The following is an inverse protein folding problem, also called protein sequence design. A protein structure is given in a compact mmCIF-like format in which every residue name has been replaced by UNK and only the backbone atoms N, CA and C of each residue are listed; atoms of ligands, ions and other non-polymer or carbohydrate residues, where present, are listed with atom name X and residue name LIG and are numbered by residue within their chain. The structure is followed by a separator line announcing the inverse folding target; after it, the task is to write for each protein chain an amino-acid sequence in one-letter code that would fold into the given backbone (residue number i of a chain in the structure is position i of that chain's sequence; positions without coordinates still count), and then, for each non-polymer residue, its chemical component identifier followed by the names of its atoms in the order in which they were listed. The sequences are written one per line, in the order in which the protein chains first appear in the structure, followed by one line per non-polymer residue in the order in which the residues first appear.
data_IF_707302677271
#
_entry.id   IF_707302677271
#
_cell.length_a   1.000
_cell.length_b   1.000
_cell.length_c   1.000
_cell.angle_alpha   90.00
_cell.angle_beta   90.00
_cell.angle_gamma   90.00
#
_symmetry.space_group_name_H-M   'P 1'
#
loop_
_entity.id
_entity.type
_entity.pdbx_description
1 polymer ?
#
# COMPACT_ATOMS: atom_id res chain seq x y z
N UNK A 1 1.64 4.17 24.56
CA UNK A 1 1.30 5.69 24.42
C UNK A 1 2.00 7.23 23.92
N UNK A 2 3.50 7.25 25.24
CA UNK A 2 4.29 8.29 24.56
C UNK A 2 4.94 8.08 23.44
N UNK A 3 5.47 7.08 23.06
CA UNK A 3 6.37 6.50 21.56
C UNK A 3 5.38 6.70 20.74
N UNK A 4 4.10 6.23 20.23
CA UNK A 4 3.12 6.56 19.21
C UNK A 4 3.07 7.77 18.92
N UNK A 5 2.75 8.58 19.63
CA UNK A 5 2.36 10.26 19.86
C UNK A 5 3.65 11.00 19.27
N UNK A 6 5.07 10.25 19.38
CA UNK A 6 6.08 10.73 18.89
C UNK A 6 6.22 10.52 17.45
N UNK A 7 5.91 9.04 17.15
CA UNK A 7 6.15 8.47 15.75
C UNK A 7 5.20 8.89 14.97
N UNK A 8 3.58 8.92 15.42
CA UNK A 8 2.65 10.05 14.39
C UNK A 8 3.24 11.24 14.26
N UNK A 9 3.93 11.86 14.63
CA UNK A 9 3.83 13.01 15.20
C UNK A 9 5.20 13.41 13.84
N UNK A 10 6.20 12.56 14.14
CA UNK A 10 7.58 12.86 12.78
C UNK A 10 6.76 12.80 11.84
N UNK A 11 6.00 11.53 11.62
CA UNK A 11 5.61 10.75 10.37
C UNK A 11 4.53 12.34 9.43
N UNK A 12 4.22 12.98 10.49
CA UNK A 12 3.11 13.97 9.94
C UNK A 12 3.86 15.53 9.71
N UNK A 13 5.32 15.39 9.75
CA UNK A 13 6.41 16.40 10.18
C UNK A 13 7.30 15.98 8.75
N UNK A 14 7.33 15.20 7.99
CA UNK A 14 7.63 14.71 7.01
C UNK A 14 7.61 15.82 5.82
N UNK A 15 8.81 16.60 5.66
CA UNK A 15 8.85 17.69 4.47
C UNK A 15 8.28 17.12 3.04
N UNK A 16 7.56 17.37 2.76
CA UNK A 16 7.06 17.22 1.00
C UNK A 16 7.43 18.43 0.10
N UNK A 17 8.83 17.85 -0.49
CA UNK A 17 8.76 18.62 -1.74
C UNK A 17 7.90 19.77 -2.80
N UNK A 18 8.12 20.98 -2.97
CA UNK A 18 6.82 21.45 -3.99
C UNK A 18 6.70 20.50 -5.41
N UNK A 19 8.45 20.10 -5.66
CA UNK A 19 8.27 19.04 -6.70
C UNK A 19 7.37 17.48 -6.82
N UNK A 20 7.12 17.09 -5.38
CA UNK A 20 6.45 15.91 -5.24
C UNK A 20 5.04 16.22 -5.13
N UNK A 21 4.53 17.52 -4.72
CA UNK A 21 2.88 17.48 -5.10
C UNK A 21 2.51 17.64 -6.33
N UNK A 22 3.74 17.91 -7.28
CA UNK A 22 3.05 18.09 -8.71
C UNK A 22 3.24 16.91 -9.23
N UNK A 23 3.67 15.46 -8.66
CA UNK A 23 3.61 14.38 -9.43
C UNK A 23 2.36 14.15 -9.78
N UNK A 24 1.24 14.25 -9.34
CA UNK A 24 0.04 13.84 -9.42
C UNK A 24 -0.19 14.10 -10.91
N UNK A 25 0.48 15.09 -11.34
CA UNK A 25 -0.08 15.81 -12.71
C UNK A 25 0.64 15.19 -13.63
N UNK A 26 1.84 14.45 -13.15
CA UNK A 26 2.25 13.64 -14.56
C UNK A 26 2.29 12.41 -14.54
N UNK A 27 0.93 11.67 -13.95
CA UNK A 27 0.30 10.22 -14.07
C UNK A 27 -0.41 9.88 -14.88
N UNK A 28 -0.12 8.71 -15.80
CA UNK A 28 -0.77 8.34 -16.45
C UNK A 28 -2.20 7.84 -16.80
N UNK A 29 -3.35 7.57 -17.51
CA UNK A 29 -5.00 7.35 -17.10
C UNK A 29 -4.80 6.63 -16.24
N UNK A 30 -4.11 5.59 -16.44
CA UNK A 30 -4.56 3.99 -15.71
C UNK A 30 -4.04 4.52 -13.63
N UNK A 31 -2.51 5.26 -13.74
CA UNK A 31 -2.05 5.33 -12.59
C UNK A 31 -2.79 6.39 -11.82
N UNK A 32 -3.41 7.31 -12.15
CA UNK A 32 -4.21 8.40 -12.08
C UNK A 32 -6.21 7.36 -11.84
N UNK A 33 -6.22 6.51 -12.36
CA UNK A 33 -7.59 6.11 -12.08
C UNK A 33 -7.07 5.28 -10.45
N UNK A 34 -6.03 4.63 -10.45
CA UNK A 34 -5.08 4.03 -9.18
C UNK A 34 -5.50 5.12 -8.13
N UNK A 35 -4.81 6.02 -8.46
CA UNK A 35 -4.75 7.32 -7.58
C UNK A 35 -5.69 7.74 -6.94
N UNK A 36 -7.02 8.20 -7.83
CA UNK A 36 -8.15 9.18 -7.25
C UNK A 36 -8.90 7.82 -6.36
N UNK A 37 -9.01 6.51 -6.49
CA UNK A 37 -10.05 5.41 -5.79
C UNK A 37 -9.13 5.58 -4.59
N UNK A 38 -7.82 5.50 -4.76
CA UNK A 38 -7.22 5.23 -3.08
C UNK A 38 -7.41 6.51 -2.18
N UNK A 39 -7.00 7.80 -3.11
CA UNK A 39 -7.44 9.38 -2.15
C UNK A 39 -8.80 9.33 -2.08
N UNK A 40 -9.70 9.00 -2.68
CA UNK A 40 -11.38 9.41 -2.15
C UNK A 40 -11.27 8.47 -1.10
N UNK A 41 -10.74 7.05 -1.09
CA UNK A 41 -11.10 6.27 0.22
C UNK A 41 -10.04 7.11 1.64
N UNK A 42 -8.87 7.49 1.19
CA UNK A 42 -8.09 7.65 2.48
C UNK A 42 -9.08 9.09 3.14
N UNK A 43 -9.33 10.03 2.38
CA UNK A 43 -10.17 11.15 2.51
C UNK A 43 -11.60 10.43 3.00
N UNK A 44 -11.96 9.88 3.00
CA UNK A 44 -13.45 9.35 3.27
C UNK A 44 -13.32 8.57 4.89
N UNK A 45 -12.35 8.47 5.06
CA UNK A 45 -11.57 7.63 6.35
C UNK A 45 -12.24 6.84 6.50
N UNK A 46 -11.98 5.50 5.29
CA UNK A 46 -12.54 4.64 5.32
C UNK A 46 -11.71 3.47 5.04
N UNK A 47 -11.38 2.19 6.44
CA UNK A 47 -10.28 1.08 6.12
C UNK A 47 -10.80 0.24 4.13
N UNK A 48 -9.21 0.00 3.71
CA UNK A 48 -9.34 -0.49 2.09
C UNK A 48 -8.02 -1.47 2.14
N UNK A 49 -8.05 -2.28 1.06
CA UNK A 49 -6.42 -2.48 0.75
C UNK A 49 -6.41 -2.66 -0.57
N UNK A 50 -5.47 -2.18 -1.31
CA UNK A 50 -5.33 -1.86 -2.74
C UNK A 50 -4.31 -2.67 -2.91
N UNK A 51 -3.79 -3.53 -4.29
CA UNK A 51 -3.00 -3.79 -4.65
C UNK A 51 -2.91 -3.55 -6.05
N UNK A 52 -1.81 -2.80 -6.26
CA UNK A 52 -0.94 -2.30 -7.53
C UNK A 52 -0.17 -2.89 -8.27
N UNK A 53 -0.73 -3.26 -9.48
CA UNK A 53 0.05 -4.27 -10.35
C UNK A 53 0.67 -3.46 -11.56
N UNK A 54 1.85 -3.86 -11.81
CA UNK A 54 2.35 -3.57 -13.11
C UNK A 54 3.72 -4.32 -13.86
N UNK A 55 4.43 -3.89 -14.63
CA UNK A 55 5.23 -4.35 -15.24
C UNK A 55 6.62 -3.81 -14.84
N UNK A 56 7.68 -3.68 -14.69
CA UNK A 56 9.41 -3.14 -14.53
C UNK A 56 9.18 -2.42 -15.37
N UNK A 57 9.29 -0.77 -14.66
CA UNK A 57 9.39 0.36 -16.05
C UNK A 57 7.75 1.31 -15.41
N UNK A 58 7.07 0.43 -15.34
CA UNK A 58 5.19 1.28 -15.09
C UNK A 58 4.99 2.26 -14.10
N UNK A 59 5.86 2.53 -13.65
CA UNK A 59 6.23 3.88 -12.63
C UNK A 59 5.19 3.73 -11.45
N UNK A 60 5.28 2.42 -10.81
CA UNK A 60 4.26 2.22 -9.56
C UNK A 60 5.19 2.68 -8.71
N UNK A 61 6.83 2.78 -8.03
CA UNK A 61 6.88 3.87 -7.51
C UNK A 61 6.80 5.00 -7.39
N UNK A 62 6.31 5.87 -8.56
CA UNK A 62 6.44 7.05 -9.59
C UNK A 62 4.98 7.17 -8.22
N UNK A 63 4.13 6.10 -8.49
CA UNK A 63 2.49 6.42 -7.78
C UNK A 63 2.43 6.45 -6.66
N UNK A 64 3.82 5.54 -5.94
CA UNK A 64 3.47 5.79 -4.54
C UNK A 64 3.93 7.30 -4.37
N UNK A 65 5.11 7.84 -4.51
CA UNK A 65 5.46 8.85 -4.15
C UNK A 65 4.15 9.83 -4.44
N UNK A 66 3.65 10.13 -5.45
CA UNK A 66 2.83 10.87 -5.83
C UNK A 66 1.43 10.96 -4.80
N UNK A 67 0.98 9.50 -3.94
CA UNK A 67 0.36 9.29 -3.13
C UNK A 67 1.17 10.02 -1.65
N UNK A 68 2.11 8.82 -1.85
CA UNK A 68 2.50 9.71 -0.11
C UNK A 68 2.77 11.21 -0.24
N UNK A 69 3.09 11.87 -0.97
CA UNK A 69 3.00 13.56 -1.30
C UNK A 69 1.93 13.76 -0.68
N UNK A 70 0.94 13.31 -1.67
CA UNK A 70 -0.90 14.06 -1.71
C UNK A 70 -0.99 14.18 0.24
N UNK A 71 -0.79 12.96 0.44
CA UNK A 71 -1.57 12.44 1.96
C UNK A 71 -0.77 13.41 2.99
N UNK A 72 0.23 13.44 2.80
CA UNK A 72 1.27 13.82 3.80
C UNK A 72 0.82 15.68 3.44
N UNK A 73 0.62 15.98 2.41
CA UNK A 73 0.55 17.58 2.38
C UNK A 73 -1.01 17.78 2.83
N UNK A 74 -1.95 17.03 2.96
CA UNK A 74 -3.17 17.14 3.62
C UNK A 74 -3.20 17.07 5.13
N UNK A 75 -2.04 16.81 5.72
CA UNK A 75 -1.79 16.07 7.02
C UNK A 75 -1.96 15.03 8.16
N UNK A 76 -2.41 14.46 6.52
CA UNK A 76 -2.51 12.54 7.09
C UNK A 76 -0.97 12.09 7.66
N UNK A 77 -1.20 10.89 8.22
CA UNK A 77 -0.43 10.32 8.68
C UNK A 77 -0.12 9.27 7.10
N UNK A 78 1.30 8.91 6.47
CA UNK A 78 1.35 8.01 5.57
C UNK A 78 2.79 7.42 5.49
N UNK A 79 2.95 6.04 5.82
CA UNK A 79 4.02 5.40 6.32
C UNK A 79 4.38 4.47 4.67
N UNK A 80 5.55 4.66 4.15
CA UNK A 80 6.49 3.89 3.23
C UNK A 80 7.68 2.61 3.90
N UNK A 81 6.80 1.67 3.82
CA UNK A 81 7.86 0.33 4.00
C UNK A 81 8.07 -0.80 2.54
N UNK A 82 9.38 -0.34 2.66
CA UNK A 82 9.86 -1.60 1.26
C UNK A 82 11.13 -2.81 1.88
N UNK A 83 10.98 -3.26 0.79
CA UNK A 83 12.09 -4.71 1.10
C UNK A 83 14.01 -4.05 0.65
N UNK A 84 13.54 -3.37 -0.43
CA UNK A 84 14.54 -2.85 -0.91
C UNK A 84 15.09 -1.45 -0.36
N UNK A 85 16.24 -1.24 -0.42
CA UNK A 85 17.04 -0.43 -0.02
C UNK A 85 16.98 1.03 -1.12
N UNK A 86 17.20 0.33 -2.55
CA UNK A 86 16.92 1.47 -2.97
C UNK A 86 15.45 2.35 -3.14
N UNK A 87 14.34 1.43 -3.31
CA UNK A 87 13.25 1.91 -2.69
C UNK A 87 12.83 2.68 -1.59
N UNK A 88 13.27 2.37 -0.74
CA UNK A 88 13.29 3.07 0.50
C UNK A 88 14.06 4.31 0.51
N UNK A 89 15.07 4.37 -0.29
CA UNK A 89 15.72 5.87 -0.44
C UNK A 89 14.67 6.85 -1.55
N UNK A 90 13.74 6.01 -2.33
CA UNK A 90 13.15 6.84 -3.46
C UNK A 90 11.65 7.34 -2.63
N UNK A 91 11.41 6.43 -1.80
CA UNK A 91 10.21 7.04 -1.55
C UNK A 91 10.57 7.98 -0.16
N UNK A 92 9.24 8.97 -0.25
CA UNK A 92 9.67 10.06 1.10
C UNK A 92 9.48 9.51 2.25
N UNK A 93 10.36 9.55 2.91
CA UNK A 93 10.46 8.80 4.34
C UNK A 93 10.12 7.53 4.11
N UNK A 94 10.50 6.66 3.43
CA UNK A 94 10.71 5.31 3.17
C UNK A 94 11.76 4.54 3.87
N UNK A 95 11.25 3.52 4.43
CA UNK A 95 11.83 2.47 5.11
C UNK A 95 12.16 1.01 4.77
N UNK A 96 13.37 0.73 5.12
CA UNK A 96 13.92 -1.44 4.17
C UNK A 96 12.88 -1.52 5.71
N UNK A 97 11.95 -2.44 5.43
CA UNK A 97 11.80 -3.36 6.60
C UNK A 97 12.90 -4.84 6.26
N UNK A 98 13.65 -4.96 7.32
CA UNK A 98 15.08 -5.86 6.96
C UNK A 98 14.04 -7.61 7.24
N UNK A 99 13.44 -7.74 7.59
CA UNK A 99 12.69 -9.21 8.38
C UNK A 99 11.54 -9.52 7.91
N UNK A 100 10.75 -8.94 6.47
CA UNK A 100 10.05 -9.23 5.89
C UNK A 100 10.01 -9.70 4.91
N UNK A 101 10.72 -11.25 4.49
CA UNK A 101 10.88 -11.79 3.10
C UNK A 101 9.49 -12.17 2.73
N UNK A 102 8.96 -10.73 1.44
CA UNK A 102 7.33 -10.52 1.43
C UNK A 102 6.40 -11.68 0.32
N UNK A 103 6.49 -13.09 1.04
CA UNK A 103 5.90 -13.66 -0.24
C UNK A 103 5.18 -15.06 0.36
N UNK A 104 4.32 -14.89 1.48
CA UNK A 104 3.27 -16.04 2.14
C UNK A 104 1.88 -14.91 2.52
N UNK A 105 0.91 -15.56 2.01
CA UNK A 105 0.19 -15.59 2.33
C UNK A 105 -0.39 -15.14 4.12
N UNK A 106 0.38 -16.34 4.74
CA UNK A 106 0.39 -15.94 6.82
C UNK A 106 0.61 -14.64 6.49
N UNK A 107 1.61 -14.22 5.83
CA UNK A 107 1.86 -12.51 6.31
C UNK A 107 0.54 -11.23 6.45
N UNK A 108 0.07 -11.02 5.05
CA UNK A 108 -1.31 -10.67 5.11
C UNK A 108 -1.86 -10.51 6.24
N UNK A 109 -2.30 -11.72 6.28
CA UNK A 109 -3.25 -12.27 7.67
C UNK A 109 -2.54 -11.59 8.94
N UNK A 110 -1.23 -12.32 8.74
CA UNK A 110 -1.04 -11.71 10.45
C UNK A 110 -0.49 -9.62 10.76
N UNK A 111 -0.19 -9.23 9.68
CA UNK A 111 -0.17 -7.90 9.56
C UNK A 111 -1.54 -7.38 9.61
N UNK A 112 -2.81 -7.72 9.28
CA UNK A 112 -4.41 -7.69 9.05
C UNK A 112 -4.23 -7.97 10.75
N UNK A 113 -4.58 -9.18 11.23
CA UNK A 113 -4.20 -9.37 12.91
C UNK A 113 -3.16 -8.18 13.96
N UNK A 114 -2.02 -7.75 13.64
CA UNK A 114 -1.39 -6.96 14.52
C UNK A 114 -2.12 -6.05 14.09
N UNK A 115 -2.62 -5.25 13.29
CA UNK A 115 -2.88 -3.59 13.61
C UNK A 115 -4.12 -3.55 14.02
N UNK A 116 -4.74 -4.56 13.94
CA UNK A 116 -6.54 -4.88 14.96
C UNK A 116 -5.73 -5.37 15.84
N UNK A 117 -5.30 -5.52 16.22
CA UNK A 117 -4.90 -6.11 17.72
C UNK A 117 -3.93 -4.72 18.48
N UNK A 118 -3.06 -3.71 17.49
CA UNK A 118 -3.18 -2.43 18.05
C UNK A 118 -3.84 -1.90 18.53
N UNK A 119 -4.48 -1.33 17.17
CA UNK A 119 -6.00 -0.59 16.93
C UNK A 119 -7.28 -1.01 17.76
N UNK A 120 -6.84 -2.23 18.95
CA UNK A 120 -8.06 -2.45 19.23
C UNK A 120 -9.62 -2.49 18.49
N UNK A 121 -9.59 -3.23 17.29
CA UNK A 121 -10.60 -3.13 16.74
C UNK A 121 -10.48 -4.22 15.44
N UNK A 122 -12.06 -4.84 15.44
CA UNK A 122 -12.00 -5.73 13.99
C UNK A 122 -12.38 -4.96 13.01
N UNK A 123 -11.62 -4.11 12.83
CA UNK A 123 -12.50 -3.69 11.42
C UNK A 123 -10.63 -3.85 9.96
N UNK A 124 -10.84 -4.02 9.27
CA UNK A 124 -9.77 -4.49 7.95
C UNK A 124 -8.55 -3.80 8.47
N UNK A 125 -7.60 -4.09 8.63
CA UNK A 125 -6.68 -3.01 8.74
C UNK A 125 -6.57 -2.09 10.21
N UNK A 126 -7.44 -2.21 11.21
CA UNK A 126 -7.33 -1.52 11.92
C UNK A 126 -8.61 -0.11 12.07
N UNK A 127 -8.81 -0.04 10.68
CA UNK A 127 -9.44 1.05 9.93
C UNK A 127 -8.63 1.68 9.04
N UNK A 128 -7.65 1.16 8.30
CA UNK A 128 -6.68 2.05 7.67
C UNK A 128 -6.78 1.37 6.12
N UNK A 129 -6.14 2.80 5.47
CA UNK A 129 -5.95 2.12 3.90
C UNK A 129 -4.44 1.20 4.18
N UNK A 130 -4.38 0.50 3.37
CA UNK A 130 -2.79 0.14 3.46
C UNK A 130 -3.04 -0.43 1.66
N UNK A 131 -1.92 -0.21 0.80
CA UNK A 131 -1.36 -0.38 -0.45
C UNK A 131 -0.34 -1.02 -0.72
N UNK A 132 -0.34 -2.10 -1.15
CA UNK A 132 0.60 -3.11 -1.42
C UNK A 132 0.84 -3.18 -2.96
N UNK A 133 2.10 -3.18 -3.25
CA UNK A 133 3.08 -3.11 -4.67
C UNK A 133 3.73 -4.34 -4.53
N UNK A 134 3.68 -4.94 -5.73
CA UNK A 134 4.86 -6.07 -5.96
C UNK A 134 5.04 -6.18 -7.59
N UNK A 135 5.95 -6.90 -8.05
CA UNK A 135 5.97 -7.44 -9.61
C UNK A 135 5.25 -8.55 -9.11
N UNK A 136 4.22 -9.13 -9.62
CA UNK A 136 3.66 -9.90 -9.76
C UNK A 136 4.32 -11.02 -10.50
N UNK A 137 4.85 -10.67 -11.27
CA UNK A 137 5.82 -11.56 -12.68
C UNK A 137 7.53 -12.13 -12.40
N UNK A 138 7.75 -11.32 -10.90
CA UNK A 138 9.09 -11.67 -10.46
C UNK A 138 8.91 -13.07 -9.44
N UNK A 139 7.79 -12.76 -8.52
CA UNK A 139 7.17 -13.79 -8.05
C UNK A 139 6.86 -15.24 -8.72
N UNK A 140 6.23 -14.87 -9.80
CA UNK A 140 5.92 -16.71 -10.72
C UNK A 140 7.64 -17.12 -11.19
N UNK A 141 8.02 -17.82 -10.79
CA UNK A 141 9.02 -18.73 -10.45
C UNK A 141 7.91 -19.98 -10.24
N UNK A 142 7.70 -21.06 -11.38
CA UNK A 142 6.80 -22.03 -10.85
C UNK A 142 6.12 -22.31 -9.97
N UNK A 143 4.65 -21.66 -10.57
CA UNK A 143 2.91 -22.32 -10.32
C UNK A 143 2.51 -21.91 -11.81
N UNK A 144 2.18 -23.60 -12.27
CA UNK A 144 1.87 -24.23 -13.58
C UNK A 144 0.05 -23.85 -13.87
N UNK A 145 0.16 -22.80 -14.43
CA UNK A 145 -1.73 -22.34 -14.50
C UNK A 145 -2.65 -22.06 -14.11
N UNK A 146 -1.95 -21.32 -13.16
CA UNK A 146 -3.14 -20.20 -12.58
C UNK A 146 -2.71 -19.00 -13.26
N UNK A 147 -4.10 -17.97 -13.22
CA UNK A 147 -4.18 -17.02 -13.66
C UNK A 147 -4.19 -15.90 -12.48
N UNK A 148 -3.18 -14.78 -12.54
CA UNK A 148 -2.76 -13.77 -11.99
C UNK A 148 -3.91 -13.27 -10.63
N UNK A 149 -5.24 -13.01 -11.37
CA UNK A 149 -6.23 -13.03 -10.49
C UNK A 149 -6.54 -14.13 -9.13
N UNK A 150 -6.47 -15.38 -9.74
CA UNK A 150 -6.25 -16.47 -8.59
C UNK A 150 -5.51 -16.28 -7.77
N UNK A 151 -4.08 -15.96 -7.87
CA UNK A 151 -3.25 -15.93 -7.06
C UNK A 151 -3.68 -14.91 -5.62
N UNK A 152 -4.09 -13.64 -6.88
CA UNK A 152 -4.49 -12.78 -5.21
C UNK A 152 -5.77 -13.01 -4.88
N UNK A 153 -6.45 -13.63 -5.47
CA UNK A 153 -7.85 -13.95 -4.67
C UNK A 153 -7.37 -15.57 -3.69
N UNK A 154 -6.15 -16.46 -3.69
CA UNK A 154 -5.69 -17.64 -3.41
C UNK A 154 -4.77 -16.34 -2.00
N UNK A 155 -4.05 -15.49 -2.31
CA UNK A 155 -3.62 -14.85 -1.26
C UNK A 155 -4.27 -13.65 -0.16
N UNK A 156 -5.55 -13.51 -0.65
CA UNK A 156 -6.02 -11.97 0.31
C UNK A 156 -7.23 -13.04 0.08
N UNK A 157 -8.11 -13.46 -0.71
CA UNK A 157 -9.49 -13.90 -0.35
C UNK A 157 -9.38 -15.35 -0.23
N UNK A 158 -8.83 -15.71 1.09
CA UNK A 158 -9.23 -16.31 1.86
C UNK A 158 -10.55 -16.23 2.24
N UNK A 159 -11.91 -17.51 2.83
CA UNK A 159 -12.31 -17.54 3.30
C UNK A 159 -12.80 -16.48 4.74
N UNK A 160 -12.12 -16.01 5.55
CA UNK A 160 -11.95 -14.91 6.30
C UNK A 160 -12.33 -14.08 5.69
N UNK A 161 -12.13 -13.25 4.46
CA UNK A 161 -12.04 -12.12 4.53
C UNK A 161 -13.50 -12.20 3.58
N UNK A 162 -14.36 -12.77 3.72
CA UNK A 162 -15.51 -13.01 3.25
C UNK A 162 -16.56 -12.43 2.80
N UNK A 163 -16.78 -11.67 3.85
CA UNK A 163 -17.65 -10.80 3.94
C UNK A 163 -17.29 -8.84 4.31
N UNK A 164 -16.20 -9.17 4.34
CA UNK A 164 -15.90 -7.54 3.99
C UNK A 164 -14.84 -7.22 2.62
N UNK A 165 -15.00 -8.09 1.96
CA UNK A 165 -14.43 -7.91 -0.06
C UNK A 165 -14.95 -6.61 -0.45
N UNK A 166 -15.58 -6.06 -0.07
CA UNK A 166 -15.97 -4.52 -0.70
C UNK A 166 -15.15 -3.94 -0.46
N UNK A 167 -14.10 -4.06 0.29
CA UNK A 167 -13.14 -2.79 0.75
C UNK A 167 -11.63 -3.21 0.14
N UNK A 168 -11.15 -4.33 -0.55
CA UNK A 168 -10.06 -4.95 -1.61
C UNK A 168 -10.58 -4.95 -2.51
N UNK A 169 -9.20 -3.95 -3.27
CA UNK A 169 -9.34 -3.68 -4.81
C UNK A 169 -8.28 -3.98 -5.41
N UNK A 170 -7.70 -4.12 -6.62
CA UNK A 170 -7.06 -4.66 -7.28
C UNK A 170 -6.83 -4.03 -8.43
N UNK A 171 -5.72 -3.20 -8.59
CA UNK A 171 -5.36 -2.25 -9.89
C UNK A 171 -4.32 -2.82 -10.65
N UNK A 172 -4.43 -2.16 -11.74
CA UNK A 172 -3.33 -2.72 -13.07
C UNK A 172 -2.80 -1.08 -13.82
N UNK A 173 -1.78 -1.03 -13.66
CA UNK A 173 -1.85 0.21 -14.29
C UNK A 173 -0.81 0.93 -15.59
N UNK A 174 -0.96 -0.29 -16.33
CA UNK A 174 -0.16 -0.42 -17.65
C UNK A 174 -1.41 -1.54 -18.44
#
# INVERSE_FOLDING_TARGET
MANEAKEAYFERNIIVGNEDLLLHRKLNTEQKIAYDIILQRVFANESGAFFIDGPGGSGKTFLYCALLATVRSKGFVALATTTSGVAASILPGGRTVHSLSMAKKNMIEALDSLVKDIMNTNVLFGGKVVVFGGDFRQTLHVVRSGKKEDFIRESILTPKYGTNLKNCSYQRIC
#
